data_IF_223305338214
#
_entry.id   IF_223305338214
#
_cell.length_a   1.000
_cell.length_b   1.000
_cell.length_c   1.000
_cell.angle_alpha   90.00
_cell.angle_beta   90.00
_cell.angle_gamma   90.00
#
_symmetry.space_group_name_H-M   'P 1'
#
loop_
_entity.id
_entity.type
_entity.pdbx_description
1 polymer ?
#
# COMPACT_ATOMS: atom_id res chain seq x y z
N UNK A 1 1.29 -8.09 -16.12
CA UNK A 1 0.52 -7.83 -15.21
C UNK A 1 -0.82 -7.25 -15.52
N UNK A 2 -1.88 -8.41 -15.11
CA UNK A 2 -3.12 -8.07 -15.54
C UNK A 2 -4.24 -7.20 -15.12
N UNK A 3 -3.65 -6.48 -13.84
CA UNK A 3 -4.51 -5.43 -13.90
C UNK A 3 -3.25 -4.43 -12.99
N UNK A 4 -3.39 -3.17 -12.76
CA UNK A 4 -2.73 -1.90 -12.97
C UNK A 4 -3.62 -0.49 -12.63
N UNK A 5 -2.76 0.44 -11.59
CA UNK A 5 -3.69 1.50 -11.49
C UNK A 5 -4.39 1.58 -10.27
N UNK A 6 -4.89 -0.10 -9.43
CA UNK A 6 -6.00 -0.11 -8.66
C UNK A 6 -7.11 -0.66 -9.64
N UNK A 7 -6.61 -1.68 -10.76
CA UNK A 7 -7.44 -2.09 -11.61
C UNK A 7 -7.28 -3.51 -10.42
N UNK A 8 -8.64 -4.39 -10.07
CA UNK A 8 -8.49 -5.56 -9.44
C UNK A 8 -9.45 -6.37 -9.76
N UNK A 9 -9.42 -7.78 -9.77
CA UNK A 9 -10.21 -8.63 -10.22
C UNK A 9 -11.09 -8.56 -9.44
N UNK A 10 -12.36 -8.77 -10.06
CA UNK A 10 -13.81 -8.34 -9.25
C UNK A 10 -14.27 -7.00 -9.12
N UNK A 11 -13.57 -6.30 -9.45
CA UNK A 11 -13.81 -4.53 -9.63
C UNK A 11 -13.82 -3.75 -8.47
N UNK A 12 -15.13 -4.34 -7.50
CA UNK A 12 -15.95 -3.64 -6.78
C UNK A 12 -16.26 -4.65 -5.33
N UNK A 13 -15.92 -5.66 -6.01
CA UNK A 13 -16.29 -7.10 -5.12
C UNK A 13 -14.93 -7.24 -4.76
N UNK A 14 -13.57 -6.47 -4.75
CA UNK A 14 -12.57 -6.87 -4.54
C UNK A 14 -12.60 -6.75 -3.28
N UNK A 15 -12.40 -8.27 -2.51
CA UNK A 15 -12.27 -8.21 -0.56
C UNK A 15 -11.13 -7.56 0.07
N UNK A 16 -10.11 -7.71 -1.21
CA UNK A 16 -8.77 -7.06 -0.89
C UNK A 16 -8.92 -5.28 -0.87
N UNK A 17 -8.63 -4.58 0.13
CA UNK A 17 -8.97 -2.84 0.22
C UNK A 17 -7.65 -2.93 1.17
N UNK A 18 -6.57 -3.95 1.40
CA UNK A 18 -5.33 -3.38 1.59
C UNK A 18 -4.57 -2.41 0.91
N UNK A 19 -3.63 -1.31 0.96
CA UNK A 19 -2.72 -0.35 0.39
C UNK A 19 -1.78 -0.98 -0.30
N UNK A 20 -1.18 -2.64 -0.18
CA UNK A 20 -0.03 -3.77 -0.56
C UNK A 20 -0.69 -4.89 0.11
N UNK A 21 0.23 -6.13 -0.27
CA UNK A 21 -0.28 -7.46 -0.23
C UNK A 21 1.45 -6.92 0.90
N UNK A 22 0.74 -7.82 2.06
CA UNK A 22 1.70 -7.74 3.53
C UNK A 22 0.68 -8.73 4.05
N UNK A 23 1.12 -9.88 3.57
CA UNK A 23 0.82 -11.47 4.59
C UNK A 23 1.55 -12.19 5.53
N UNK A 24 0.67 -12.86 6.27
CA UNK A 24 1.10 -13.82 7.54
C UNK A 24 2.67 -14.11 7.61
N UNK A 25 2.68 -14.90 6.28
CA UNK A 25 3.95 -15.89 6.23
C UNK A 25 5.11 -14.68 5.23
N UNK A 26 4.93 -13.54 5.09
CA UNK A 26 6.11 -12.70 4.72
C UNK A 26 6.06 -12.10 6.72
N UNK A 27 5.47 -11.70 6.66
CA UNK A 27 5.77 -11.02 8.34
C UNK A 27 6.71 -11.98 9.30
N UNK A 28 6.43 -13.56 8.84
CA UNK A 28 6.70 -14.89 9.47
C UNK A 28 8.14 -15.31 9.27
N UNK A 29 8.38 -14.85 7.87
CA UNK A 29 9.43 -15.28 7.23
C UNK A 29 11.03 -13.60 7.69
N UNK A 30 10.12 -12.72 7.91
CA UNK A 30 10.84 -11.46 8.67
C UNK A 30 10.77 -11.75 10.28
N UNK A 31 10.66 -13.22 11.04
CA UNK A 31 10.54 -13.17 12.25
C UNK A 31 9.51 -12.57 13.05
N UNK A 32 8.71 -11.94 12.37
CA UNK A 32 7.81 -11.60 13.49
C UNK A 32 7.58 -10.02 13.35
N UNK A 33 6.53 -9.67 14.10
CA UNK A 33 6.49 -8.64 14.11
C UNK A 33 7.20 -7.39 14.45
N UNK A 34 7.12 -7.61 15.68
CA UNK A 34 8.05 -7.63 16.86
C UNK A 34 9.84 -7.40 16.45
N UNK A 35 10.07 -8.25 15.45
CA UNK A 35 12.11 -8.62 15.46
C UNK A 35 12.57 -7.84 14.33
N UNK A 36 13.58 -7.42 14.44
CA UNK A 36 14.80 -6.32 13.99
C UNK A 36 14.49 -6.42 12.22
N UNK A 37 14.34 -7.52 12.08
CA UNK A 37 14.10 -7.76 10.90
C UNK A 37 13.09 -6.72 10.23
N UNK A 38 11.89 -7.00 10.84
CA UNK A 38 10.85 -6.38 9.94
C UNK A 38 10.53 -4.86 10.58
N UNK A 39 11.63 -4.27 11.38
CA UNK A 39 11.79 -3.27 12.10
C UNK A 39 12.74 -2.67 11.00
N UNK A 40 13.72 -2.97 10.07
CA UNK A 40 14.45 -2.69 9.38
C UNK A 40 13.67 -2.76 7.71
N UNK A 41 12.69 -3.47 7.46
CA UNK A 41 11.90 -3.43 6.31
C UNK A 41 10.98 -2.07 6.24
N UNK A 42 10.29 -2.32 7.96
CA UNK A 42 9.55 -0.81 7.97
C UNK A 42 10.29 0.58 7.40
N UNK A 43 11.57 0.91 8.31
CA UNK A 43 12.24 1.76 7.70
C UNK A 43 12.43 1.87 5.91
N UNK A 44 13.41 1.01 5.75
CA UNK A 44 13.64 0.65 4.00
C UNK A 44 12.06 0.74 3.29
N UNK A 45 10.78 0.66 3.62
CA UNK A 45 9.85 0.86 3.21
C UNK A 45 8.80 2.42 2.88
N UNK A 46 9.66 3.13 4.20
CA UNK A 46 9.57 4.49 4.12
C UNK A 46 10.11 5.43 3.91
N UNK A 47 11.53 5.11 3.65
CA UNK A 47 12.59 5.45 3.36
C UNK A 47 12.49 5.60 1.16
N UNK A 48 12.35 4.09 0.86
CA UNK A 48 11.84 3.86 -0.33
C UNK A 48 10.65 4.89 -0.84
N UNK A 49 9.68 5.09 0.03
CA UNK A 49 8.50 5.69 -0.43
C UNK A 49 8.99 7.24 -0.10
N UNK A 50 9.58 7.55 0.59
CA UNK A 50 10.10 9.00 0.65
C UNK A 50 10.89 9.65 -0.66
N UNK A 51 11.42 8.53 -1.20
CA UNK A 51 12.53 8.97 -2.40
C UNK A 51 11.30 8.78 -3.67
N UNK A 52 10.31 7.78 -3.91
CA UNK A 52 9.51 7.58 -4.57
C UNK A 52 8.58 8.69 -5.01
N UNK A 53 8.50 9.57 -3.63
CA UNK A 53 7.57 10.94 -3.60
C UNK A 53 8.27 11.98 -4.29
N UNK A 54 10.08 12.01 -3.75
CA UNK A 54 10.75 13.17 -4.02
C UNK A 54 10.77 13.09 -5.66
N UNK A 55 10.76 11.93 -6.43
CA UNK A 55 10.96 11.71 -7.91
C UNK A 55 9.99 11.25 -8.30
N UNK A 56 8.72 11.98 -7.92
CA UNK A 56 7.25 11.56 -8.09
C UNK A 56 6.92 12.27 -9.66
N UNK A 57 7.37 13.06 -10.02
CA UNK A 57 6.83 14.35 -11.24
C UNK A 57 7.93 13.36 -12.85
N UNK A 58 8.58 12.44 -12.19
CA UNK A 58 9.39 11.40 -13.64
C UNK A 58 7.66 10.64 -13.62
N UNK A 59 7.46 9.65 -12.30
CA UNK A 59 6.85 8.94 -12.88
C UNK A 59 5.43 8.75 -12.98
N UNK A 60 4.60 10.35 -12.94
CA UNK A 60 3.99 10.87 -13.28
C UNK A 60 3.72 11.25 -14.57
N UNK A 61 4.69 12.09 -14.89
CA UNK A 61 4.87 12.19 -16.56
C UNK A 61 5.08 10.71 -17.14
N UNK A 62 5.54 10.01 -17.04
CA UNK A 62 5.32 8.41 -17.98
C UNK A 62 4.34 8.12 -17.69
N UNK A 63 3.45 7.79 -16.71
CA UNK A 63 2.25 7.38 -16.61
C UNK A 63 1.10 8.73 -17.40
N UNK A 64 1.38 9.60 -17.55
CA UNK A 64 0.68 10.87 -18.30
C UNK A 64 0.85 10.15 -19.49
N UNK A 65 2.22 10.45 -19.89
CA UNK A 65 2.59 9.72 -21.40
C UNK A 65 1.96 8.36 -22.28
N UNK A 66 1.85 7.72 -21.43
CA UNK A 66 1.70 6.17 -21.29
C UNK A 66 -0.08 6.42 -21.65
N UNK A 67 -0.44 7.33 -20.66
CA UNK A 67 -2.05 7.47 -20.59
C UNK A 67 -2.69 8.12 -22.23
N UNK A 68 -1.82 8.54 -22.82
CA UNK A 68 -2.51 9.59 -24.67
C UNK A 68 -2.69 7.97 -25.36
N UNK A 69 -3.72 8.56 -25.95
CA UNK A 69 -4.38 7.34 -26.62
C UNK A 69 -4.12 5.93 -26.42
N UNK A 70 -4.45 5.54 -25.35
CA UNK A 70 -4.01 4.00 -24.78
C UNK A 70 -5.24 3.40 -24.48
N UNK A 71 -5.27 2.34 -25.08
CA UNK A 71 -6.21 1.50 -25.42
C UNK A 71 -6.13 0.63 -23.84
N UNK A 72 -5.40 0.40 -23.17
CA UNK A 72 -4.95 -0.44 -21.81
C UNK A 72 -6.58 0.25 -20.73
N UNK A 73 -6.90 -0.96 -20.43
CA UNK A 73 -7.85 -0.87 -19.20
C UNK A 73 -7.77 -0.03 -18.49
N UNK A 74 -6.82 0.06 -17.79
CA UNK A 74 -6.73 0.68 -16.55
C UNK A 74 -5.91 2.78 -17.02
N UNK A 75 -6.35 2.96 -18.30
CA UNK A 75 -6.90 3.94 -18.75
C UNK A 75 -7.97 4.21 -19.25
N UNK A 76 -9.01 4.22 -19.53
CA UNK A 76 -9.96 3.57 -20.30
C UNK A 76 -11.30 3.68 -19.45
N UNK A 77 -12.38 3.85 -20.19
CA UNK A 77 -14.11 3.86 -19.62
C UNK A 77 -14.16 4.72 -18.50
N UNK A 78 -15.00 5.07 -17.47
CA UNK A 78 -15.55 5.68 -16.67
C UNK A 78 -15.01 5.77 -15.45
N UNK A 79 -14.64 4.62 -14.70
CA UNK A 79 -13.56 4.23 -13.64
C UNK A 79 -12.11 4.73 -13.71
N UNK A 80 -11.52 4.92 -14.57
CA UNK A 80 -9.87 4.82 -15.23
C UNK A 80 -9.59 5.93 -16.08
N UNK A 81 -10.64 5.79 -16.99
CA UNK A 81 -10.06 6.62 -17.90
C UNK A 81 -10.16 8.45 -17.65
N UNK A 82 -10.33 9.17 -18.60
CA UNK A 82 -9.77 10.64 -18.50
C UNK A 82 -9.44 11.57 -17.15
N UNK A 83 -7.91 10.81 -17.07
CA UNK A 83 -7.47 10.97 -16.33
C UNK A 83 -7.38 10.43 -14.79
N UNK A 84 -8.43 10.40 -14.07
CA UNK A 84 -8.90 9.36 -13.11
C UNK A 84 -7.23 8.72 -12.56
N UNK A 85 -6.95 7.75 -13.55
CA UNK A 85 -5.83 6.70 -13.23
C UNK A 85 -4.22 7.61 -12.42
N UNK A 86 -4.59 8.50 -13.44
CA UNK A 86 -3.01 9.60 -12.96
C UNK A 86 -3.50 9.86 -11.69
N UNK A 87 -4.47 10.51 -11.69
CA UNK A 87 -4.96 11.43 -10.18
C UNK A 87 -4.86 10.29 -8.94
N UNK A 88 -5.61 9.28 -9.37
CA UNK A 88 -5.45 8.38 -8.25
C UNK A 88 -3.76 7.91 -7.72
N UNK A 89 -3.02 7.80 -8.83
CA UNK A 89 -1.60 7.23 -8.86
C UNK A 89 -0.87 8.53 -7.85
N UNK A 90 -1.00 10.01 -8.22
CA UNK A 90 -0.52 11.33 -7.75
C UNK A 90 -1.14 11.12 -6.34
N UNK A 91 -2.08 10.39 -5.73
CA UNK A 91 -3.07 10.39 -4.17
C UNK A 91 -1.92 9.42 -3.73
N UNK A 92 -1.76 7.96 -4.18
CA UNK A 92 -1.39 7.52 -4.02
C UNK A 92 0.41 7.42 -3.44
N UNK A 93 1.22 8.79 -4.10
CA UNK A 93 2.03 9.35 -3.63
C UNK A 93 1.79 10.12 -2.20
N UNK A 94 1.00 10.75 -1.87
CA UNK A 94 0.23 11.82 -1.30
C UNK A 94 0.78 13.21 -1.37
N UNK A 95 1.13 13.59 -2.41
CA UNK A 95 1.67 14.90 -2.29
C UNK A 95 0.94 15.93 -1.74
N UNK A 96 -0.41 15.98 -1.45
CA UNK A 96 -0.97 16.70 -0.70
C UNK A 96 -0.81 16.74 0.54
N UNK A 97 0.15 15.93 1.34
CA UNK A 97 0.35 15.49 2.55
C UNK A 97 1.72 16.15 2.74
N UNK A 98 1.72 17.27 4.20
CA UNK A 98 3.13 18.02 4.37
C UNK A 98 4.12 16.87 4.70
N UNK A 99 4.99 17.18 4.50
CA UNK A 99 6.48 16.65 4.72
C UNK A 99 6.85 15.62 5.99
N UNK A 100 6.29 16.55 6.84
CA UNK A 100 6.66 16.39 8.72
C UNK A 100 5.74 15.19 8.56
N UNK A 101 4.62 15.04 8.15
CA UNK A 101 3.30 14.38 8.49
C UNK A 101 3.44 12.89 7.59
N UNK A 102 4.60 12.80 6.50
CA UNK A 102 4.42 11.60 5.20
C UNK A 102 5.01 10.72 5.59
N UNK A 103 5.84 10.34 6.35
CA UNK A 103 6.81 9.47 7.16
C UNK A 103 5.31 8.85 8.07
N UNK A 104 4.84 9.16 9.20
CA UNK A 104 3.62 8.50 9.78
C UNK A 104 2.98 7.63 8.76
N UNK A 105 2.32 8.55 8.16
CA UNK A 105 1.51 8.23 6.82
C UNK A 105 1.87 7.19 6.15
N UNK A 106 3.36 6.77 5.54
CA UNK A 106 3.49 5.67 5.07
C UNK A 106 3.58 4.29 6.35
N UNK A 107 4.19 4.59 6.92
CA UNK A 107 4.10 3.44 8.13
C UNK A 107 2.85 2.90 8.46
N UNK A 108 1.64 4.00 8.61
CA UNK A 108 0.23 3.53 8.87
C UNK A 108 -0.04 2.41 7.50
N UNK A 109 0.76 2.79 6.19
CA UNK A 109 0.07 1.63 5.39
C UNK A 109 0.62 0.04 5.57
N UNK A 110 1.76 0.58 6.08
CA UNK A 110 2.20 -1.14 6.79
C UNK A 110 1.00 -1.96 7.61
N UNK A 111 0.95 -1.01 8.48
CA UNK A 111 -0.28 -1.14 9.53
C UNK A 111 -1.63 -1.37 9.11
N UNK A 112 -2.34 -1.22 8.31
CA UNK A 112 -3.26 -1.43 7.53
C UNK A 112 -3.35 -2.63 6.59
N UNK A 113 -1.73 -2.64 6.26
CA UNK A 113 -1.62 -3.88 4.94
C UNK A 113 -1.72 -5.28 5.88
N UNK A 114 -1.19 -5.22 6.98
CA UNK A 114 -1.04 -6.26 7.97
C UNK A 114 -2.34 -6.84 8.61
N UNK A 115 -3.24 -5.52 8.80
CA UNK A 115 -4.70 -5.76 9.77
C UNK A 115 -5.70 -6.33 9.00
N UNK A 116 -5.41 -5.75 7.78
CA UNK A 116 -6.72 -6.56 6.10
C UNK A 116 -6.12 -8.18 6.45
N UNK A 117 -5.42 -8.24 6.17
CA UNK A 117 -5.20 -9.90 6.08
C UNK A 117 -4.92 -10.63 7.05
N UNK A 118 -5.30 -10.62 8.33
CA UNK A 118 -4.87 -11.43 9.39
C UNK A 118 -5.16 -11.26 11.04
N UNK A 119 -5.54 -10.22 11.09
CA UNK A 119 -5.43 -9.85 12.57
C UNK A 119 -6.22 -10.44 14.19
N UNK A 120 -7.70 -10.89 13.28
CA UNK A 120 -8.26 -11.90 14.04
C UNK A 120 -7.79 -12.68 15.18
N UNK A 121 -6.56 -13.47 14.96
CA UNK A 121 -5.77 -14.42 15.73
C UNK A 121 -5.06 -14.05 16.70
N UNK A 122 -4.05 -12.76 16.14
CA UNK A 122 -2.80 -12.62 17.15
C UNK A 122 -3.25 -11.47 18.22
N UNK A 123 -3.93 -10.83 17.98
CA UNK A 123 -4.89 -10.09 19.35
C UNK A 123 -5.01 -11.08 20.16
N UNK A 124 -5.78 -11.91 19.76
CA UNK A 124 -6.36 -13.49 20.96
C UNK A 124 -5.24 -13.85 21.47
N UNK A 125 -3.91 -14.18 21.06
CA UNK A 125 -2.80 -14.83 21.03
C UNK A 125 -1.99 -13.91 22.30
N UNK A 126 -1.79 -12.69 21.70
CA UNK A 126 -0.99 -11.30 22.40
C UNK A 126 -2.31 -11.02 24.15
N UNK A 127 -2.94 -11.51 24.09
CA UNK A 127 -4.03 -11.40 25.57
C UNK A 127 -3.90 -12.47 26.08
N UNK A 128 -3.84 -13.80 25.24
CA UNK A 128 -3.44 -15.12 26.31
C UNK A 128 -1.85 -15.33 27.16
N UNK A 129 -0.91 -14.09 25.82
CA UNK A 129 0.15 -14.65 26.48
C UNK A 129 0.26 -13.29 27.68
N UNK A 130 0.02 -12.49 27.37
CA UNK A 130 0.29 -11.13 28.53
C UNK A 130 -0.83 -10.91 30.03
N UNK A 131 -1.34 -12.29 30.11
CA UNK A 131 -1.90 -12.55 31.53
C UNK A 131 -3.11 -12.07 32.32
N UNK A 132 -4.00 -12.65 31.68
CA UNK A 132 -5.59 -12.57 32.86
C UNK A 132 -5.57 -13.93 33.19
N UNK A 133 -3.98 -13.83 34.19
CA UNK A 133 -4.63 -15.22 35.44
C UNK A 133 -5.55 -15.05 36.49
N UNK A 134 -7.10 -15.05 36.04
CA UNK A 134 -8.12 -15.22 37.05
C UNK A 134 -9.23 -16.03 36.63
#
# INVERSE_FOLDING_TARGET
FGFAMGMAPGHEFSFERSHFKLTKEYVELLNGWNSPLFQEFRKLFVTGFLQARKNSLIALGMVEIMMYESNYPCFTGTRYGNGVSLKRFENRLMLHIPDDQVQRRAEKLIDQAYNHGGTNLYDKFQNWSNGYAI
#
